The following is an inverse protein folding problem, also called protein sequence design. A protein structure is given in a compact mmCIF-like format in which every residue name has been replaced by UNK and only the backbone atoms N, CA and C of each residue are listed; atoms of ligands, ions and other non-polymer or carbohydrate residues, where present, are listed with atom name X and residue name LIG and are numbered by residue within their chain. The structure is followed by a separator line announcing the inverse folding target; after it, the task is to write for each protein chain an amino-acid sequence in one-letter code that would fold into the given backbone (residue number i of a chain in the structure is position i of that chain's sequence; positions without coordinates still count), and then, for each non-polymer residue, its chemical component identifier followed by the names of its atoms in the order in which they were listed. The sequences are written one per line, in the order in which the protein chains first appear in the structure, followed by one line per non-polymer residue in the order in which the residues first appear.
data_IF_095336149978
#
_entry.id   IF_095336149978
#
_cell.length_a   1.000
_cell.length_b   1.000
_cell.length_c   1.000
_cell.angle_alpha   90.00
_cell.angle_beta   90.00
_cell.angle_gamma   90.00
#
_symmetry.space_group_name_H-M   'P 1'
#
loop_
_entity.id
_entity.type
_entity.pdbx_description
1 polymer ?
#
# COMPACT_ATOMS: atom_id res chain seq x y z
N UNK A 1 -4.97 -14.17 24.52
CA UNK A 1 -4.13 -13.76 24.17
C UNK A 1 -2.95 -13.41 23.60
N UNK A 2 -2.13 -14.16 23.76
CA UNK A 2 -0.92 -13.89 22.47
C UNK A 2 -0.99 -13.70 21.06
N UNK A 3 -2.03 -14.30 20.53
CA UNK A 3 -2.69 -14.79 18.98
C UNK A 3 -2.60 -13.12 18.63
N UNK A 4 -3.28 -12.43 19.22
CA UNK A 4 -3.60 -10.76 19.05
C UNK A 4 -2.74 -9.70 18.64
N UNK A 5 -1.34 -10.11 19.18
CA UNK A 5 0.13 -9.62 19.14
C UNK A 5 -0.07 -9.78 17.87
N UNK A 6 0.51 -10.81 17.22
CA UNK A 6 0.66 -11.16 15.93
C UNK A 6 -0.18 -10.47 14.60
N UNK A 7 -1.29 -10.12 14.91
CA UNK A 7 -1.82 -9.29 13.74
C UNK A 7 -1.36 -7.87 13.91
N UNK A 8 -1.25 -7.50 14.93
CA UNK A 8 -0.65 -6.12 15.06
C UNK A 8 0.81 -5.89 14.65
N UNK A 9 1.48 -7.12 14.94
CA UNK A 9 2.81 -6.71 14.46
C UNK A 9 3.08 -6.63 13.43
N UNK A 10 2.63 -6.91 12.66
CA UNK A 10 2.50 -6.49 10.84
C UNK A 10 2.27 -5.08 10.71
N UNK A 11 1.71 -4.80 11.84
CA UNK A 11 0.96 -3.37 11.37
C UNK A 11 2.48 -2.89 11.95
N UNK A 12 3.04 -2.80 12.80
CA UNK A 12 4.11 -1.85 13.74
C UNK A 12 5.61 -1.83 12.89
N UNK A 13 5.83 -2.74 11.82
CA UNK A 13 6.47 -2.92 10.88
C UNK A 13 6.52 -1.70 9.91
N UNK A 14 5.68 -1.16 9.61
CA UNK A 14 5.80 0.41 9.47
C UNK A 14 5.15 1.27 9.77
N UNK A 15 5.26 1.19 11.29
CA UNK A 15 5.12 2.13 12.30
C UNK A 15 3.84 2.00 13.08
N UNK A 16 2.86 3.15 13.98
CA UNK A 16 2.31 3.26 14.34
C UNK A 16 1.60 4.84 13.75
N UNK A 17 0.24 4.66 13.67
CA UNK A 17 -0.03 6.38 12.88
C UNK A 17 -0.02 7.19 13.50
N UNK A 18 0.08 8.42 13.39
CA UNK A 18 0.19 9.58 14.69
C UNK A 18 -0.69 10.15 14.51
N UNK A 19 -1.52 10.85 15.52
CA UNK A 19 -3.00 10.78 16.14
C UNK A 19 -3.32 11.68 14.90
N UNK A 20 -2.81 12.56 14.07
CA UNK A 20 -3.53 13.08 13.21
C UNK A 20 -4.12 12.33 12.20
N UNK A 21 -3.61 10.79 12.18
CA UNK A 21 -4.52 9.87 10.81
C UNK A 21 -4.25 9.18 10.84
N UNK A 22 -5.00 8.38 9.79
CA UNK A 22 -5.00 6.99 10.36
C UNK A 22 -4.66 6.05 8.73
N UNK A 23 -3.73 4.65 9.25
CA UNK A 23 -3.59 3.92 8.35
C UNK A 23 -4.55 2.70 7.85
N UNK A 24 -4.95 2.83 6.60
CA UNK A 24 -5.46 1.85 6.03
C UNK A 24 -4.02 1.24 5.24
N UNK A 25 -4.50 -0.70 5.87
CA UNK A 25 -3.52 -1.42 4.99
C UNK A 25 -3.70 -1.94 4.22
N UNK A 26 -5.18 -1.63 3.55
CA UNK A 26 -5.43 -2.34 1.75
C UNK A 26 -6.17 -0.94 1.16
N UNK A 27 -6.34 -1.55 -0.03
CA UNK A 27 -6.63 0.04 -0.59
C UNK A 27 -7.60 -0.44 -1.70
N UNK A 28 -8.56 0.29 -1.73
CA UNK A 28 -9.61 -0.52 -2.95
C UNK A 28 -9.22 0.22 -4.51
N UNK A 29 -8.96 -1.07 -5.20
CA UNK A 29 -8.20 -0.20 -6.74
C UNK A 29 -8.97 -0.29 -7.97
N UNK A 30 -9.82 -1.15 -7.44
CA UNK A 30 -10.91 -1.51 -8.47
C UNK A 30 -12.57 -2.11 -7.85
N UNK A 31 -13.60 -2.45 -8.62
CA UNK A 31 -14.67 -2.79 -7.74
C UNK A 31 -14.05 -4.21 -7.27
N UNK A 32 -13.20 -5.26 -7.64
CA UNK A 32 -12.69 -6.66 -7.46
C UNK A 32 -11.78 -6.19 -7.07
N UNK A 33 -10.44 -5.69 -7.24
CA UNK A 33 -9.34 -5.74 -6.67
C UNK A 33 -9.11 -5.01 -5.42
N UNK A 34 -8.54 -5.25 -4.29
CA UNK A 34 -8.10 -4.61 -3.45
C UNK A 34 -6.55 -5.12 -3.33
N UNK A 35 -5.87 -4.19 -3.17
CA UNK A 35 -4.21 -3.64 -2.67
C UNK A 35 -3.83 -4.36 -0.95
N UNK A 36 -3.01 -4.81 -0.84
CA UNK A 36 -2.89 -5.22 0.47
C UNK A 36 -1.38 -4.70 0.55
N UNK A 37 -0.96 -4.60 2.23
CA UNK A 37 0.67 -4.32 2.13
C UNK A 37 1.13 -5.20 1.84
N UNK A 38 2.10 -5.20 0.06
CA UNK A 38 3.10 -6.09 -0.08
C UNK A 38 2.63 -6.26 -1.54
N UNK A 39 1.14 -5.80 -1.51
CA UNK A 39 0.60 -5.70 -3.24
C UNK A 39 1.42 -5.36 -4.76
N UNK A 40 1.90 -5.78 -5.26
CA UNK A 40 2.47 -5.03 -6.82
C UNK A 40 1.53 -4.34 -7.25
N UNK A 41 1.73 -2.89 -7.37
CA UNK A 41 0.52 -2.24 -8.17
C UNK A 41 1.05 -1.54 -9.43
N UNK A 42 0.17 -0.76 -10.39
CA UNK A 42 0.97 0.27 -11.28
C UNK A 42 0.57 1.59 -11.29
N UNK A 43 1.28 2.34 -10.82
CA UNK A 43 1.04 3.82 -11.25
C UNK A 43 1.17 4.65 -12.39
N UNK A 44 0.42 5.36 -12.90
CA UNK A 44 0.11 6.17 -13.65
C UNK A 44 1.14 7.19 -14.19
N UNK A 45 1.78 6.47 -15.67
CA UNK A 45 2.56 7.59 -15.65
C UNK A 45 4.04 6.60 -15.33
N UNK A 46 4.28 5.94 -14.53
CA UNK A 46 5.53 5.28 -13.82
C UNK A 46 5.67 4.04 -14.36
N UNK A 47 6.56 3.69 -14.32
CA UNK A 47 6.94 1.86 -15.01
C UNK A 47 7.21 1.33 -13.60
N UNK A 48 7.32 0.08 -13.99
CA UNK A 48 7.55 -1.07 -12.88
C UNK A 48 6.86 -1.38 -12.09
N UNK A 49 6.76 -2.51 -11.24
CA UNK A 49 5.62 -3.01 -10.17
C UNK A 49 6.14 -2.11 -9.05
N UNK A 50 5.32 -1.26 -8.32
CA UNK A 50 5.26 -0.51 -7.31
C UNK A 50 4.32 -1.12 -6.28
N UNK A 51 5.45 -1.44 -4.82
CA UNK A 51 4.88 -2.30 -3.80
C UNK A 51 4.12 -1.04 -2.82
N UNK A 52 2.38 -1.52 -2.57
CA UNK A 52 1.42 -0.83 -1.80
C UNK A 52 1.78 -1.08 -0.28
N UNK A 53 2.21 0.29 0.23
CA UNK A 53 2.18 -0.87 1.76
C UNK A 53 0.97 -0.26 2.43
N UNK A 54 0.81 1.25 2.69
CA UNK A 54 -0.39 1.52 3.17
C UNK A 54 -1.20 2.60 2.78
N UNK A 55 -2.50 3.25 2.59
CA UNK A 55 -3.20 4.33 2.37
C UNK A 55 -3.35 5.33 4.00
N UNK A 56 -2.74 6.25 4.31
CA UNK A 56 -3.12 7.36 4.81
C UNK A 56 -3.86 8.52 4.37
N UNK A 57 -5.03 8.57 5.68
CA UNK A 57 -6.11 9.72 5.58
C UNK A 57 -5.88 10.30 7.21
N UNK A 58 -5.42 11.88 6.44
CA UNK A 58 -5.13 12.80 7.82
C UNK A 58 -6.57 13.59 8.15
N UNK A 59 -6.80 14.11 9.37
CA UNK A 59 -7.77 13.99 9.78
C UNK A 59 -8.17 15.50 8.90
N UNK A 60 -7.75 16.26 8.51
CA UNK A 60 -8.31 17.40 7.30
C UNK A 60 -8.60 16.76 5.92
N UNK A 61 -8.81 15.57 6.11
CA UNK A 61 -9.13 14.98 4.62
C UNK A 61 -8.60 14.50 3.88
N UNK A 62 -7.31 15.22 3.75
CA UNK A 62 -6.16 15.21 2.77
C UNK A 62 -5.34 13.34 3.01
N UNK A 63 -5.48 12.80 1.56
CA UNK A 63 -4.85 11.07 1.95
C UNK A 63 -3.80 10.78 0.81
N UNK A 64 -2.75 9.99 0.89
CA UNK A 64 -2.10 9.47 -0.02
C UNK A 64 -1.74 7.82 -0.11
N UNK A 65 -1.55 7.40 -0.85
CA UNK A 65 -0.96 5.99 -1.00
C UNK A 65 0.72 5.79 -0.58
N UNK A 66 1.47 4.98 0.15
CA UNK A 66 2.39 4.98 0.36
C UNK A 66 3.78 3.70 0.17
N UNK A 67 4.19 4.24 -1.14
CA UNK A 67 4.59 2.76 -1.69
C UNK A 67 6.23 2.86 -1.49
N UNK A 68 6.52 1.50 -2.58
CA UNK A 68 7.84 1.34 -2.63
C UNK A 68 8.17 1.23 -4.05
N UNK A 69 9.50 1.75 -4.52
CA UNK A 69 9.61 1.68 -5.52
C UNK A 69 9.74 0.11 -5.89
N UNK A 70 10.27 0.17 -7.49
CA UNK A 70 10.63 -1.11 -8.08
C UNK A 70 12.25 -1.27 -7.84
N UNK A 71 12.88 -2.50 -7.45
CA UNK A 71 14.07 -2.66 -7.65
C UNK A 71 15.12 -1.80 -6.47
N UNK A 72 14.06 -1.59 -5.25
CA UNK A 72 14.84 -0.93 -4.01
C UNK A 72 14.67 0.58 -4.28
N UNK A 73 14.24 1.40 -5.05
CA UNK A 73 14.20 2.69 -5.17
C UNK A 73 13.98 3.51 -3.98
N UNK A 74 13.30 3.11 -2.84
CA UNK A 74 12.91 3.61 -1.98
C UNK A 74 11.39 3.95 -1.54
N UNK A 75 11.17 4.56 -0.82
CA UNK A 75 9.46 5.02 -0.26
C UNK A 75 8.97 5.83 -0.63
N UNK A 76 7.75 6.18 -1.44
CA UNK A 76 7.41 6.90 -2.18
C UNK A 76 5.84 7.20 -1.82
N UNK A 77 5.41 8.34 -1.36
CA UNK A 77 3.92 9.09 -1.00
C UNK A 77 3.25 9.80 -2.75
N UNK A 78 2.36 8.66 -3.26
CA UNK A 78 1.46 9.11 -4.20
C UNK A 78 0.18 9.17 -4.31
N UNK A 79 -0.61 10.10 -4.82
CA UNK A 79 -1.79 10.48 -4.56
C UNK A 79 -3.02 9.46 -5.02
N UNK A 80 -3.88 9.16 -4.10
CA UNK A 80 -4.53 7.89 -4.20
C UNK A 80 -4.75 7.23 -5.87
N UNK A 81 -5.61 8.40 -6.87
CA UNK A 81 -5.88 8.36 -8.22
C UNK A 81 -4.76 7.77 -9.10
N UNK A 82 -3.86 8.00 -8.24
CA UNK A 82 -2.45 7.21 -9.11
C UNK A 82 -2.41 5.72 -9.30
N UNK A 83 -3.12 4.81 -8.55
CA UNK A 83 -2.92 3.77 -8.53
C UNK A 83 -4.14 3.54 -9.70
N UNK A 84 -3.57 2.79 -10.79
CA UNK A 84 -3.71 2.33 -11.81
C UNK A 84 -5.00 0.98 -11.40
N UNK A 85 -4.05 -0.39 -11.43
CA UNK A 85 -4.55 -0.84 -11.08
C UNK A 85 -3.56 -2.60 -10.47
N UNK A 86 -3.99 -3.58 -10.39
CA UNK A 86 -2.68 -4.52 -9.37
C UNK A 86 -1.77 -4.65 -10.78
N UNK A 87 -0.78 -5.10 -10.41
CA UNK A 87 0.72 -5.76 -10.94
C UNK A 87 0.32 -6.80 -11.74
N UNK A 88 0.70 -7.24 -12.69
CA UNK A 88 0.27 -8.36 -12.92
C UNK A 88 0.54 -9.56 -12.51
N UNK A 89 -0.01 -10.95 -12.04
CA UNK A 89 0.81 -11.88 -11.30
C UNK A 89 1.56 -12.78 -12.39
N UNK A 90 2.94 -12.97 -12.11
CA UNK A 90 3.82 -13.48 -12.98
C UNK A 90 4.03 -15.21 -12.57
N UNK A 91 3.15 -15.37 -12.44
CA UNK A 91 3.86 -17.08 -11.91
C UNK A 91 3.99 -17.76 -12.44
N UNK A 92 4.07 -18.73 -12.87
CA UNK A 92 3.96 -19.92 -13.75
C UNK A 92 4.90 -19.60 -14.90
N UNK A 93 5.36 -19.05 -14.72
CA UNK A 93 5.97 -19.26 -15.82
C UNK A 93 6.20 -20.15 -15.88
N UNK A 94 6.57 -20.46 -15.66
CA UNK A 94 7.02 -21.57 -15.50
C UNK A 94 7.08 -21.41 -15.60
#
# INVERSE_FOLDING_TARGET
MATRKKAKKRQHQYGDAPADRTYHYTFQVSERKVAETGTPVKLKGRRGDWIFIRHTVRKDGSEWVDTLAPNGGGWFSVRPDQITRLAPVRRGRR
#
